data_IF_553218347174
#
_entry.id   IF_553218347174
#
_cell.length_a   1.000
_cell.length_b   1.000
_cell.length_c   1.000
_cell.angle_alpha   90.00
_cell.angle_beta   90.00
_cell.angle_gamma   90.00
#
_symmetry.space_group_name_H-M   'P 1'
#
loop_
_entity.id
_entity.type
_entity.pdbx_description
1 polymer ?
#
# COMPACT_ATOMS: atom_id res chain seq x y z
N UNK A 1 -0.98 -22.05 -1.60
CA UNK A 1 -1.15 -20.89 -0.89
C UNK A 1 0.03 -21.17 0.77
N UNK A 2 1.34 -20.71 0.46
CA UNK A 2 2.68 -21.02 2.03
C UNK A 2 1.37 -20.84 3.48
N UNK A 3 2.03 -21.41 4.41
CA UNK A 3 1.45 -20.73 5.64
C UNK A 3 2.49 -19.88 6.22
N UNK A 4 2.41 -18.89 5.92
CA UNK A 4 2.95 -17.55 6.72
C UNK A 4 2.41 -16.97 7.75
N UNK A 5 3.13 -16.89 8.65
CA UNK A 5 2.87 -15.88 10.11
C UNK A 5 2.58 -14.54 9.65
N UNK A 6 1.62 -13.64 10.35
CA UNK A 6 1.72 -12.19 9.98
C UNK A 6 2.95 -11.60 10.62
N UNK A 7 2.86 -9.79 10.89
CA UNK A 7 4.13 -9.59 10.80
C UNK A 7 3.93 -9.50 12.24
N UNK A 8 3.34 -9.43 12.89
CA UNK A 8 2.73 -9.55 14.69
C UNK A 8 2.86 -10.51 15.13
N UNK A 9 3.18 -11.78 14.61
CA UNK A 9 2.98 -13.37 14.95
C UNK A 9 4.57 -13.23 14.71
N UNK A 10 5.35 -12.63 14.14
CA UNK A 10 7.05 -13.26 14.05
C UNK A 10 7.89 -12.22 14.55
N UNK A 11 8.87 -12.28 15.30
CA UNK A 11 10.39 -11.52 15.50
C UNK A 11 10.47 -10.57 13.75
N UNK A 12 11.08 -9.76 13.90
CA UNK A 12 11.82 -9.22 12.23
C UNK A 12 12.19 -8.04 12.60
N UNK A 13 12.92 -7.09 11.95
CA UNK A 13 13.28 -6.26 11.47
C UNK A 13 12.89 -5.38 10.04
N UNK A 14 12.89 -4.16 10.85
CA UNK A 14 12.22 -2.56 9.01
C UNK A 14 13.60 -1.87 9.15
N UNK A 15 13.88 -1.56 8.02
CA UNK A 15 14.57 -0.37 7.93
C UNK A 15 13.64 1.54 7.90
N UNK A 16 13.57 2.07 8.60
CA UNK A 16 12.82 3.35 8.68
C UNK A 16 13.33 4.07 7.64
N UNK A 17 12.66 5.45 7.11
CA UNK A 17 12.50 6.45 6.21
C UNK A 17 14.30 7.01 6.56
N UNK A 18 14.71 7.36 7.24
CA UNK A 18 16.05 7.63 7.79
C UNK A 18 17.05 6.79 7.27
N UNK A 19 17.33 5.47 6.94
CA UNK A 19 17.83 4.77 7.06
C UNK A 19 17.75 3.14 8.16
N UNK A 20 17.31 3.60 9.44
CA UNK A 20 17.77 2.98 11.03
C UNK A 20 17.24 1.03 10.86
N UNK A 21 17.75 0.47 11.36
CA UNK A 21 17.16 -0.19 11.13
C UNK A 21 16.40 -0.22 13.09
N UNK A 22 15.43 -1.10 12.61
CA UNK A 22 14.65 -1.26 13.81
C UNK A 22 13.87 -2.99 14.03
N UNK A 23 14.36 -3.60 15.37
CA UNK A 23 13.73 -4.93 15.11
C UNK A 23 12.49 -5.03 16.53
N UNK A 24 11.90 -6.13 16.21
CA UNK A 24 10.94 -6.12 17.17
C UNK A 24 10.29 -7.74 17.61
N UNK A 25 10.18 -7.98 18.70
CA UNK A 25 9.81 -9.23 19.09
C UNK A 25 8.25 -9.65 18.41
N UNK A 26 8.35 -10.89 18.35
CA UNK A 26 6.67 -10.75 18.02
C UNK A 26 5.38 -11.16 19.19
N UNK A 27 4.27 -10.22 19.30
CA UNK A 27 3.33 -9.50 19.68
C UNK A 27 2.46 -10.57 20.53
N UNK A 28 2.27 -11.99 19.17
CA UNK A 28 1.36 -12.95 19.84
C UNK A 28 2.15 -14.41 19.03
N UNK A 29 1.82 -15.20 19.48
CA UNK A 29 1.89 -16.33 18.93
C UNK A 29 1.80 -16.82 17.42
N UNK A 30 2.03 -17.28 16.36
CA UNK A 30 1.60 -17.46 15.30
C UNK A 30 0.55 -19.10 15.21
N UNK A 31 -0.79 -18.64 14.85
CA UNK A 31 -2.28 -19.47 15.02
C UNK A 31 -1.69 -21.15 14.25
N UNK A 32 -1.83 -22.04 14.54
CA UNK A 32 -1.41 -23.44 13.70
C UNK A 32 -0.23 -23.49 13.18
N UNK A 33 -0.40 -24.09 12.26
CA UNK A 33 0.89 -24.67 11.77
C UNK A 33 2.16 -23.11 10.94
N UNK A 34 1.42 -21.46 11.17
CA UNK A 34 1.66 -20.98 10.31
C UNK A 34 3.45 -20.56 10.79
N UNK A 35 4.35 -20.24 9.39
CA UNK A 35 6.04 -20.33 10.06
C UNK A 35 5.93 -19.11 9.60
N UNK A 36 7.40 -18.09 10.19
CA UNK A 36 7.93 -16.91 9.96
C UNK A 36 8.11 -17.13 8.34
N UNK A 37 8.30 -16.14 7.42
CA UNK A 37 8.77 -16.02 6.13
C UNK A 37 9.49 -16.83 5.97
N UNK A 38 10.98 -16.13 6.84
CA UNK A 38 12.07 -16.81 6.51
C UNK A 38 12.18 -18.14 6.96
N UNK A 39 11.67 -18.97 7.37
CA UNK A 39 11.95 -20.26 8.22
C UNK A 39 10.90 -20.70 6.51
N UNK A 40 10.37 -20.47 6.01
CA UNK A 40 9.56 -20.68 4.78
C UNK A 40 10.60 -20.82 3.54
N UNK A 41 11.19 -19.30 3.65
CA UNK A 41 12.21 -19.15 2.13
C UNK A 41 13.47 -20.16 2.68
N UNK A 42 13.93 -20.47 3.95
CA UNK A 42 15.18 -21.50 4.42
C UNK A 42 14.50 -22.86 3.59
N UNK A 43 13.47 -23.22 4.35
CA UNK A 43 12.76 -24.57 3.64
C UNK A 43 12.91 -24.70 2.50
N UNK A 44 12.53 -23.90 1.46
CA UNK A 44 12.07 -23.52 -0.27
C UNK A 44 13.86 -23.83 -0.41
N UNK A 45 14.69 -23.08 0.34
CA UNK A 45 15.95 -22.75 -0.96
C UNK A 45 16.23 -24.49 -0.39
N UNK A 46 16.69 -25.26 1.06
CA UNK A 46 16.52 -26.46 0.97
C UNK A 46 16.43 -27.30 -0.01
N UNK A 47 15.00 -27.16 0.04
CA UNK A 47 14.44 -28.41 -1.41
C UNK A 47 14.98 -27.90 -2.59
N UNK A 48 15.34 -26.68 -2.77
CA UNK A 48 15.83 -26.32 -4.67
C UNK A 48 17.25 -26.28 -3.82
N UNK A 49 18.06 -27.15 -3.30
CA UNK A 49 19.69 -27.46 -2.93
C UNK A 49 20.70 -25.98 -3.05
N UNK A 50 19.58 -25.14 -2.77
CA UNK A 50 20.31 -23.51 -2.19
C UNK A 50 21.16 -23.40 -1.30
N UNK A 51 22.58 -23.12 -1.34
CA UNK A 51 23.49 -22.57 -0.23
C UNK A 51 23.41 -21.48 0.03
N UNK A 52 23.59 -21.35 1.54
CA UNK A 52 23.41 -19.50 2.48
C UNK A 52 22.50 -19.13 3.27
N UNK A 53 21.55 -20.71 3.05
CA UNK A 53 19.94 -20.22 3.80
C UNK A 53 20.07 -20.98 5.03
N UNK A 54 21.42 -21.30 6.35
CA UNK A 54 21.44 -21.86 7.04
C UNK A 54 21.54 -20.83 8.25
N UNK A 55 20.42 -20.34 8.07
CA UNK A 55 19.85 -19.33 9.50
C UNK A 55 18.98 -20.09 10.72
N UNK A 56 19.48 -19.97 11.74
CA UNK A 56 18.55 -20.44 12.99
C UNK A 56 17.74 -19.64 13.36
N UNK A 57 17.98 -18.57 13.76
CA UNK A 57 17.10 -17.56 14.60
C UNK A 57 17.10 -16.04 13.23
N UNK A 58 16.34 -15.08 13.83
CA UNK A 58 15.63 -14.19 12.62
C UNK A 58 16.91 -13.08 12.70
N UNK A 59 18.07 -13.14 14.40
CA UNK A 59 18.64 -12.19 14.86
C UNK A 59 20.30 -12.09 13.99
N UNK A 60 20.39 -13.64 13.31
CA UNK A 60 21.85 -14.12 12.30
C UNK A 60 21.67 -13.31 11.15
N UNK A 61 20.13 -13.16 10.51
CA UNK A 61 19.65 -12.42 9.30
C UNK A 61 19.74 -11.24 9.53
N UNK A 62 19.38 -11.10 10.16
CA UNK A 62 19.38 -9.35 10.69
C UNK A 62 20.74 -8.99 10.89
N UNK A 63 21.63 -9.93 11.60
CA UNK A 63 23.16 -9.39 11.90
C UNK A 63 23.69 -9.62 10.51
N UNK A 64 23.88 -10.08 10.27
CA UNK A 64 24.36 -10.50 8.41
C UNK A 64 24.44 -9.19 7.42
N UNK A 65 22.39 -8.55 7.69
CA UNK A 65 22.68 -7.17 6.99
C UNK A 65 22.73 -5.93 7.25
N UNK A 66 22.92 -6.20 8.79
CA UNK A 66 23.44 -4.99 9.18
C UNK A 66 24.89 -4.79 8.96
N UNK A 67 25.74 -5.60 9.19
CA UNK A 67 27.25 -5.57 8.44
C UNK A 67 27.32 -5.22 6.91
N UNK A 68 26.20 -5.35 6.32
CA UNK A 68 26.52 -5.04 4.92
C UNK A 68 26.14 -3.37 4.99
N UNK A 69 27.24 -2.85 4.10
CA UNK A 69 27.04 -1.36 3.44
C UNK A 69 26.28 -1.37 2.69
N UNK A 70 25.08 -0.36 2.75
CA UNK A 70 24.52 0.24 2.21
C UNK A 70 24.82 1.41 1.52
N UNK A 71 24.69 0.91 0.03
CA UNK A 71 25.26 1.71 -0.75
C UNK A 71 23.89 2.69 -1.43
N UNK A 72 23.89 4.20 -0.97
CA UNK A 72 22.51 4.94 -1.55
C UNK A 72 22.98 5.17 -2.62
N UNK A 73 21.78 4.38 -3.65
CA UNK A 73 21.64 4.87 -4.88
C UNK A 73 21.42 6.21 -5.12
N UNK A 74 22.42 7.57 -5.04
CA UNK A 74 21.37 9.21 -5.17
C UNK A 74 21.57 9.29 -6.98
N UNK A 75 20.44 9.14 -7.69
CA UNK A 75 19.76 9.83 -9.23
C UNK A 75 19.36 10.51 -9.66
N UNK A 76 20.35 11.39 -9.44
CA UNK A 76 20.37 13.04 -10.02
C UNK A 76 19.47 12.83 -11.25
N UNK A 77 18.88 12.30 -12.02
CA UNK A 77 18.20 12.80 -13.18
C UNK A 77 17.61 13.96 -13.09
N UNK A 78 17.59 14.98 -13.85
CA UNK A 78 16.72 16.20 -13.82
C UNK A 78 14.87 15.27 -14.14
N UNK A 79 14.62 15.55 -13.66
CA UNK A 79 13.00 15.52 -13.54
C UNK A 79 12.51 16.43 -14.17
N UNK A 80 11.75 16.35 -15.38
CA UNK A 80 10.82 17.11 -16.09
C UNK A 80 9.64 17.53 -15.91
N UNK A 81 9.15 18.94 -15.05
CA UNK A 81 8.28 19.33 -14.21
C UNK A 81 7.48 19.76 -15.62
N UNK A 82 7.40 19.52 -16.88
CA UNK A 82 6.10 19.56 -17.93
C UNK A 82 4.90 19.96 -17.33
N UNK A 83 4.13 20.73 -16.79
CA UNK A 83 2.71 20.35 -16.64
C UNK A 83 1.88 20.07 -17.64
N UNK A 84 0.98 19.10 -18.10
CA UNK A 84 0.01 18.75 -19.23
C UNK A 84 -0.94 19.73 -18.80
N UNK A 85 -1.62 20.62 -19.79
CA UNK A 85 -2.91 21.28 -19.64
C UNK A 85 -3.95 19.87 -19.97
N UNK A 86 -5.24 20.20 -19.05
CA UNK A 86 -6.22 19.50 -19.47
C UNK A 86 -6.94 19.03 -17.76
N UNK A 87 -8.11 17.95 -18.33
CA UNK A 87 -8.09 17.63 -16.55
C UNK A 87 -7.43 16.38 -16.04
N UNK A 88 -7.30 16.50 -14.80
CA UNK A 88 -6.09 15.62 -14.20
C UNK A 88 -7.36 14.84 -13.26
N UNK A 89 -7.17 13.16 -13.67
CA UNK A 89 -7.76 12.85 -12.60
C UNK A 89 -6.95 12.10 -11.51
N UNK A 90 -7.09 12.14 -10.16
CA UNK A 90 -6.64 11.70 -9.30
C UNK A 90 -6.71 10.74 -8.50
N UNK A 91 -6.05 9.71 -8.67
CA UNK A 91 -6.93 8.21 -8.05
C UNK A 91 -6.26 8.22 -6.25
N UNK A 92 -7.54 8.48 -5.71
CA UNK A 92 -7.19 8.59 -3.43
C UNK A 92 -7.73 7.14 -3.30
N UNK A 93 -7.36 6.07 -3.08
CA UNK A 93 -7.19 5.28 -2.17
C UNK A 93 -7.52 5.53 -1.25
N UNK A 94 -9.01 5.06 -0.43
CA UNK A 94 -8.63 5.29 0.96
C UNK A 94 -7.52 4.76 2.33
N UNK A 95 -6.93 4.98 2.88
CA UNK A 95 -5.74 4.64 3.81
C UNK A 95 -6.26 3.46 4.59
N UNK A 96 -7.26 2.78 4.70
CA UNK A 96 -7.55 1.73 5.32
C UNK A 96 -7.79 0.17 4.32
N UNK A 97 -7.58 1.13 2.42
CA UNK A 97 -7.20 -0.18 1.88
C UNK A 97 -6.19 -0.30 1.16
N UNK A 98 -5.14 -0.43 2.00
CA UNK A 98 -3.04 -0.16 1.20
C UNK A 98 -2.79 -1.34 1.68
N UNK A 99 -3.43 -2.04 3.01
CA UNK A 99 -2.96 -3.72 2.87
C UNK A 99 -4.29 -4.60 3.29
N UNK A 100 -3.48 -6.30 3.75
CA UNK A 100 -4.38 -6.79 3.81
C UNK A 100 -5.38 -6.81 5.07
N UNK A 101 -4.61 -6.48 6.36
CA UNK A 101 -5.06 -6.18 7.20
C UNK A 101 -6.05 -5.24 7.50
N UNK A 102 -5.35 -3.43 7.25
CA UNK A 102 -6.28 -2.99 7.17
C UNK A 102 -7.67 -3.02 6.43
N UNK A 103 -7.74 -3.51 5.12
CA UNK A 103 -8.69 -3.91 4.34
C UNK A 103 -9.85 -5.07 5.00
N UNK A 104 -9.54 -5.90 5.72
CA UNK A 104 -10.22 -6.89 6.06
C UNK A 104 -10.91 -6.17 7.82
N UNK A 105 -10.27 -4.92 8.30
CA UNK A 105 -10.29 -4.77 10.05
C UNK A 105 -12.04 -4.07 9.63
N UNK A 106 -13.27 -4.63 10.15
CA UNK A 106 -14.22 -4.27 10.20
C UNK A 106 -14.45 -2.78 11.02
N UNK A 107 -13.78 -2.64 12.31
CA UNK A 107 -13.96 -1.46 12.72
C UNK A 107 -12.97 -0.43 11.88
N UNK A 108 -12.39 -0.50 11.10
CA UNK A 108 -11.76 0.93 10.10
C UNK A 108 -12.53 1.03 8.99
N UNK A 109 -13.14 -0.53 8.43
CA UNK A 109 -13.85 0.18 7.50
C UNK A 109 -15.25 0.62 7.61
N UNK A 110 -15.65 0.56 8.55
CA UNK A 110 -17.11 1.30 9.35
C UNK A 110 -17.06 2.56 9.42
N UNK A 111 -15.77 3.22 9.76
CA UNK A 111 -15.40 4.48 9.18
C UNK A 111 -16.25 5.49 8.39
N UNK A 112 -16.27 6.51 8.47
CA UNK A 112 -16.48 8.02 7.48
C UNK A 112 -15.41 6.85 6.01
N UNK A 113 -14.11 7.56 6.61
CA UNK A 113 -13.01 7.49 5.89
C UNK A 113 -13.02 5.57 5.26
N UNK A 114 -13.00 4.89 6.05
CA UNK A 114 -13.04 3.19 5.13
C UNK A 114 -14.42 3.13 4.07
N UNK A 115 -15.56 4.08 4.08
CA UNK A 115 -16.71 4.05 3.28
C UNK A 115 -16.93 4.95 2.11
N UNK A 116 -15.36 5.99 1.87
CA UNK A 116 -15.18 6.80 0.82
C UNK A 116 -14.87 6.14 -0.45
N UNK A 117 -16.17 6.96 -0.95
CA UNK A 117 -16.20 6.40 -3.06
C UNK A 117 -16.90 7.67 -3.36
N UNK A 118 -16.25 8.03 -3.64
CA UNK A 118 -17.09 9.19 -4.78
C UNK A 118 -15.61 9.90 -5.12
N UNK A 119 -16.48 10.56 -6.38
CA UNK A 119 -15.56 11.35 -7.07
C UNK A 119 -15.77 13.43 -6.90
N UNK A 120 -14.70 13.84 -6.67
CA UNK A 120 -15.06 15.40 -6.02
C UNK A 120 -14.36 16.11 -6.74
N UNK A 121 -15.16 17.24 -7.32
CA UNK A 121 -15.11 17.96 -8.53
C UNK A 121 -15.35 19.52 -8.26
N UNK A 122 -14.66 20.29 -9.05
CA UNK A 122 -15.62 21.45 -9.10
C UNK A 122 -16.39 21.75 -9.95
N UNK A 123 -17.50 22.65 -9.85
CA UNK A 123 -18.95 23.13 -10.44
C UNK A 123 -18.05 23.46 -12.36
N UNK A 124 -16.78 24.04 -11.86
CA UNK A 124 -16.60 24.37 -13.63
C UNK A 124 -15.85 23.52 -14.43
N UNK A 125 -15.16 21.97 -13.25
CA UNK A 125 -15.08 20.85 -13.90
C UNK A 125 -16.09 20.03 -14.41
N UNK A 126 -17.04 20.01 -13.60
CA UNK A 126 -18.28 19.51 -14.18
C UNK A 126 -19.07 19.83 -15.35
N UNK A 127 -19.03 21.05 -15.21
CA UNK A 127 -19.67 21.72 -16.55
C UNK A 127 -19.01 21.68 -17.83
N UNK A 128 -17.27 21.22 -17.90
CA UNK A 128 -16.56 20.56 -19.05
C UNK A 128 -16.85 19.23 -19.31
N UNK A 129 -16.97 18.48 -18.66
CA UNK A 129 -17.43 16.71 -18.47
C UNK A 129 -18.66 16.59 -18.67
N UNK A 130 -19.61 17.63 -18.58
CA UNK A 130 -20.99 17.19 -19.00
C UNK A 130 -21.80 17.01 -18.43
N UNK A 131 -21.33 16.17 -16.81
CA UNK A 131 -21.85 15.89 -15.38
C UNK A 131 -22.77 16.09 -14.81
N UNK A 132 -23.83 16.09 -13.76
CA UNK A 132 -24.74 16.77 -13.10
C UNK A 132 -24.69 16.29 -12.01
N UNK A 133 -24.78 16.91 -10.82
CA UNK A 133 -24.63 16.28 -9.44
C UNK A 133 -25.97 15.35 -9.20
N UNK A 134 -24.94 14.47 -8.50
CA UNK A 134 -25.51 13.11 -8.19
C UNK A 134 -25.07 12.21 -9.83
N UNK A 135 -24.81 12.26 -10.63
CA UNK A 135 -24.10 11.69 -11.54
C UNK A 135 -22.86 10.56 -11.10
N UNK A 136 -22.63 9.77 -11.65
CA UNK A 136 -21.67 8.92 -12.07
C UNK A 136 -20.28 9.18 -12.66
N UNK A 137 -18.94 9.22 -12.01
CA UNK A 137 -18.18 9.04 -12.45
C UNK A 137 -17.01 8.06 -12.46
N UNK A 138 -16.47 7.25 -13.74
CA UNK A 138 -16.06 6.09 -13.39
C UNK A 138 -16.64 5.35 -12.31
N UNK A 139 -18.01 4.87 -12.45
CA UNK A 139 -18.71 3.96 -11.30
C UNK A 139 -18.52 4.57 -10.04
N UNK A 140 -18.43 5.90 -9.93
CA UNK A 140 -18.34 6.79 -8.25
C UNK A 140 -19.16 8.04 -8.03
N UNK A 141 -20.58 8.20 -7.58
CA UNK A 141 -20.95 9.10 -7.22
C UNK A 141 -20.21 10.71 -7.11
N UNK A 142 -20.86 11.12 -7.95
CA UNK A 142 -20.19 12.40 -8.21
C UNK A 142 -20.42 13.78 -6.87
N UNK A 143 -19.61 14.56 -6.06
CA UNK A 143 -20.15 15.57 -5.28
C UNK A 143 -19.15 16.33 -6.04
N UNK A 144 -19.70 17.75 -5.92
CA UNK A 144 -19.39 19.19 -6.51
C UNK A 144 -18.77 19.44 -5.35
N UNK A 145 -17.69 20.08 -5.21
CA UNK A 145 -17.53 20.79 -4.22
C UNK A 145 -16.35 22.08 -4.68
N UNK A 146 -16.31 23.33 -4.12
CA UNK A 146 -15.38 24.37 -4.35
C UNK A 146 -13.76 24.36 -3.58
N UNK A 147 -13.75 22.57 -2.82
CA UNK A 147 -12.51 22.25 -2.47
C UNK A 147 -11.51 22.10 -3.12
N UNK A 148 -12.05 21.79 -4.73
CA UNK A 148 -11.38 21.18 -5.34
C UNK A 148 -10.79 22.38 -6.49
N UNK A 149 -9.86 21.78 -6.91
CA UNK A 149 -9.10 22.69 -7.89
C UNK A 149 -9.70 22.72 -9.22
N UNK A 150 -9.70 24.10 -10.15
CA UNK A 150 -10.22 23.73 -11.46
C UNK A 150 -9.60 22.72 -12.42
N UNK A 151 -10.49 21.97 -13.18
CA UNK A 151 -9.57 21.21 -14.03
C UNK A 151 -8.65 19.84 -13.52
N UNK A 152 -9.42 19.35 -11.62
CA UNK A 152 -9.24 18.60 -11.00
C UNK A 152 -10.05 17.56 -10.59
N UNK A 153 -10.08 16.38 -10.58
CA UNK A 153 -11.17 15.07 -9.98
C UNK A 153 -10.20 14.39 -9.35
N UNK A 154 -10.87 14.39 -8.06
CA UNK A 154 -10.59 13.16 -7.27
C UNK A 154 -11.38 12.59 -7.03
N UNK A 155 -10.48 10.72 -7.11
CA UNK A 155 -11.57 9.81 -7.26
C UNK A 155 -11.52 8.80 -6.19
N UNK A 156 -12.27 8.81 -5.08
CA UNK A 156 -12.34 7.81 -4.12
C UNK A 156 -13.26 6.47 -4.39
N UNK A 157 -12.24 5.47 -4.20
CA UNK A 157 -12.60 4.07 -4.35
C UNK A 157 -12.47 3.13 -3.00
N UNK A 158 -13.51 2.90 -2.65
CA UNK A 158 -13.62 1.94 -1.43
C UNK A 158 -13.86 -0.12 -2.12
N UNK A 159 -14.39 0.24 -3.42
CA UNK A 159 -14.55 -0.71 -4.03
C UNK A 159 -14.22 -0.92 -5.60
N UNK A 160 -14.18 -2.22 -6.34
CA UNK A 160 -14.25 -2.00 -7.69
C UNK A 160 -14.59 -1.25 -8.16
N UNK A 161 -14.17 -0.25 -9.01
CA UNK A 161 -14.94 0.46 -9.89
C UNK A 161 -15.01 -0.31 -10.82
N UNK A 162 -16.37 -0.52 -11.49
CA UNK A 162 -16.48 -1.43 -12.88
C UNK A 162 -15.69 -0.87 -13.80
N UNK A 163 -14.81 -1.12 -14.07
CA UNK A 163 -14.15 -1.02 -15.71
C UNK A 163 -15.26 -1.32 -16.62
N UNK A 164 -15.77 -0.66 -17.45
CA UNK A 164 -16.46 -0.46 -18.33
C UNK A 164 -15.76 -0.25 -19.19
N UNK A 165 -14.20 -1.33 -19.66
CA UNK A 165 -13.14 -0.76 -20.45
C UNK A 165 -14.39 -0.80 -21.87
#
# INVERSE_FOLDING_TARGET
MLPIASFYETSGSHINIEGVMQSFAAAVSAPSESKSAWKVLKVLADLLELSGFHYANSEQITGEISNQSHKQKIDNKEINITAKRGVSVIWQKSPYAIDVLSRHATALQATKIGQMHNALMNKATAKKEGIKEGGQYLGVPVIITEKVANNCIFVHANQSTGDKS
#
